data_IF_411301355410
#
_entry.id   IF_411301355410
#
_cell.length_a   1.000
_cell.length_b   1.000
_cell.length_c   1.000
_cell.angle_alpha   90.00
_cell.angle_beta   90.00
_cell.angle_gamma   90.00
#
_symmetry.space_group_name_H-M   'P 1'
#
loop_
_entity.id
_entity.type
_entity.pdbx_description
1 polymer ?
#
# COMPACT_ATOMS: atom_id res chain seq x y z
N UNK A 1 55.60 -36.79 -6.94
CA UNK A 1 54.79 -35.90 -7.81
C UNK A 1 53.56 -35.13 -6.74
N UNK A 2 54.45 -34.36 -5.97
CA UNK A 2 52.68 -33.82 -5.04
C UNK A 2 52.60 -32.27 -5.43
N UNK A 3 51.28 -31.79 -5.89
CA UNK A 3 50.79 -30.47 -6.80
C UNK A 3 50.55 -30.02 -5.40
N UNK A 4 50.93 -28.44 -5.31
CA UNK A 4 50.87 -27.95 -4.31
C UNK A 4 49.91 -26.96 -4.67
N UNK A 5 48.89 -26.75 -4.43
CA UNK A 5 47.56 -25.95 -4.33
C UNK A 5 48.26 -24.32 -4.67
N UNK A 6 48.08 -23.72 -5.23
CA UNK A 6 48.21 -21.78 -5.15
C UNK A 6 46.52 -21.47 -4.28
N UNK A 7 47.01 -20.56 -3.17
CA UNK A 7 45.74 -20.29 -2.56
C UNK A 7 46.26 -18.99 -2.77
N UNK A 8 45.27 -17.85 -4.53
CA UNK A 8 45.14 -16.32 -4.49
C UNK A 8 44.71 -15.80 -3.70
N UNK A 9 45.24 -14.95 -2.59
CA UNK A 9 44.68 -13.79 -2.17
C UNK A 9 44.27 -12.95 -2.94
N UNK A 10 43.19 -12.50 -3.19
CA UNK A 10 42.88 -11.22 -3.84
C UNK A 10 42.68 -9.99 -2.75
N UNK A 11 43.34 -9.03 -2.11
CA UNK A 11 43.32 -8.08 -1.84
C UNK A 11 42.34 -6.64 -2.36
N UNK A 12 41.26 -6.60 -2.10
CA UNK A 12 40.79 -5.58 -2.29
C UNK A 12 41.02 -4.68 -1.68
N UNK A 13 41.96 -3.12 -2.74
CA UNK A 13 42.44 -1.68 -2.40
C UNK A 13 41.03 -0.47 -2.51
N UNK A 14 40.50 -0.35 -1.67
CA UNK A 14 39.05 0.92 -1.47
C UNK A 14 39.79 2.04 -2.00
N UNK A 15 40.07 2.53 -2.94
CA UNK A 15 40.37 3.71 -3.32
C UNK A 15 39.46 4.68 -3.23
N UNK A 16 39.57 5.25 -1.63
CA UNK A 16 38.14 6.45 -1.78
C UNK A 16 38.66 8.08 -2.60
N UNK A 17 37.74 7.74 -3.48
CA UNK A 17 37.65 9.55 -4.25
C UNK A 17 37.43 10.26 -3.57
N UNK A 18 38.26 11.16 -2.64
CA UNK A 18 37.90 12.60 -1.72
C UNK A 18 37.58 13.74 -3.12
N UNK A 19 36.11 14.11 -3.70
CA UNK A 19 36.33 15.03 -4.39
C UNK A 19 35.70 16.75 -3.15
N UNK A 20 37.23 16.68 -2.76
CA UNK A 20 36.08 18.60 -2.47
C UNK A 20 36.27 19.43 -3.05
N UNK A 21 34.62 19.87 -3.23
CA UNK A 21 34.08 21.11 -3.83
C UNK A 21 33.41 22.09 -2.27
N UNK A 22 35.21 23.20 -2.25
CA UNK A 22 34.96 24.24 -1.73
C UNK A 22 33.63 25.15 -2.16
N UNK A 23 33.13 25.50 -1.57
CA UNK A 23 32.09 26.67 -1.82
C UNK A 23 32.17 27.65 -0.97
N UNK A 24 33.20 28.56 -0.81
CA UNK A 24 33.28 29.75 0.04
C UNK A 24 32.29 30.87 -0.30
N UNK A 25 31.97 30.77 2.17
CA UNK A 25 30.80 31.74 2.06
C UNK A 25 30.47 33.29 1.54
N UNK A 26 29.31 33.65 1.32
CA UNK A 26 28.49 34.91 1.76
C UNK A 26 27.32 34.68 2.01
N UNK A 27 26.92 34.96 3.28
CA UNK A 27 25.62 35.58 3.52
C UNK A 27 25.13 35.78 4.68
N UNK A 28 25.65 36.17 5.98
CA UNK A 28 24.97 36.24 6.86
C UNK A 28 23.72 36.57 7.38
N UNK A 29 22.50 35.85 7.65
CA UNK A 29 21.33 35.74 8.09
C UNK A 29 21.18 35.28 9.33
N UNK A 30 21.29 35.84 10.63
CA UNK A 30 20.91 35.65 11.98
C UNK A 30 19.76 35.06 12.14
N UNK A 31 19.28 33.70 12.35
CA UNK A 31 17.98 32.96 12.28
C UNK A 31 18.14 32.40 13.65
N UNK A 32 17.45 32.87 14.69
CA UNK A 32 16.98 32.66 15.75
C UNK A 32 17.10 31.21 16.25
N UNK A 33 17.97 30.86 17.18
CA UNK A 33 17.45 28.99 17.76
C UNK A 33 16.34 28.81 18.30
N UNK A 34 15.20 28.06 17.78
CA UNK A 34 13.79 27.77 18.36
C UNK A 34 14.47 26.71 18.74
N UNK A 35 13.69 26.64 20.15
CA UNK A 35 14.30 25.47 21.30
C UNK A 35 13.34 24.62 20.49
N UNK A 36 13.78 23.29 20.84
CA UNK A 36 13.08 21.76 20.58
C UNK A 36 12.87 21.71 21.79
N UNK A 37 11.52 22.08 22.23
CA UNK A 37 10.74 21.23 23.61
C UNK A 37 9.61 20.85 23.04
N UNK A 38 9.96 19.28 23.55
CA UNK A 38 8.23 18.30 23.62
C UNK A 38 7.79 18.34 22.39
N UNK A 39 8.67 16.57 22.13
CA UNK A 39 7.96 15.32 21.11
C UNK A 39 8.27 14.23 22.02
N UNK A 40 7.38 13.82 23.63
CA UNK A 40 6.63 12.98 23.84
C UNK A 40 5.28 12.96 23.64
N UNK A 41 4.57 11.93 24.25
CA UNK A 41 3.07 11.07 23.19
C UNK A 41 2.86 10.97 21.97
N UNK A 42 2.60 10.29 21.52
CA UNK A 42 1.98 9.13 21.32
C UNK A 42 2.31 7.77 21.34
N UNK A 43 2.71 7.21 22.35
CA UNK A 43 2.62 5.64 22.52
C UNK A 43 1.09 5.35 24.06
N UNK A 44 0.59 4.51 23.32
CA UNK A 44 -0.83 3.88 24.10
C UNK A 44 -2.07 4.49 24.20
N UNK A 45 -2.86 4.16 23.52
CA UNK A 45 -4.18 3.67 24.22
C UNK A 45 -4.80 2.37 23.36
N UNK A 46 -4.17 1.33 23.69
CA UNK A 46 -5.00 0.01 23.45
C UNK A 46 -5.18 -0.44 24.80
N UNK A 47 -6.42 -0.35 25.81
CA UNK A 47 -6.64 -0.80 27.06
C UNK A 47 -6.47 -2.29 26.68
N UNK A 48 -5.79 -3.17 26.82
CA UNK A 48 -6.11 -4.40 27.17
C UNK A 48 -6.22 -5.30 28.16
N UNK A 49 -7.91 -5.32 27.84
CA UNK A 49 -8.15 -6.58 29.16
C UNK A 49 -7.77 -7.21 29.01
N UNK A 50 -7.17 -7.65 30.32
CA UNK A 50 -6.86 -8.57 30.93
C UNK A 50 -7.51 -9.98 31.50
N UNK A 51 -8.18 -10.58 30.09
CA UNK A 51 -8.70 -12.11 30.70
C UNK A 51 -7.86 -12.78 31.53
N UNK A 52 -7.80 -12.82 32.61
CA UNK A 52 -7.01 -14.31 33.33
C UNK A 52 -8.12 -15.77 33.15
N UNK A 53 -6.82 -16.18 32.01
CA UNK A 53 -7.05 -17.83 31.87
C UNK A 53 -7.66 -18.64 33.18
N UNK A 54 -8.60 -19.23 33.71
CA UNK A 54 -8.69 -19.88 34.68
C UNK A 54 -8.07 -21.12 33.85
N UNK A 55 -7.00 -21.55 34.49
CA UNK A 55 -6.95 -23.20 34.59
C UNK A 55 -7.53 -24.10 35.10
N UNK A 56 -8.67 -24.23 34.09
CA UNK A 56 -9.27 -25.84 34.31
C UNK A 56 -8.36 -27.42 33.97
N UNK A 57 -8.11 -27.92 35.13
CA UNK A 57 -7.28 -29.23 34.42
C UNK A 57 -8.76 -29.74 33.57
N UNK A 58 -8.80 -29.71 32.81
CA UNK A 58 -9.30 -30.69 31.82
C UNK A 58 -9.04 -32.13 31.51
N UNK A 59 -8.92 -33.51 32.26
CA UNK A 59 -9.12 -34.52 32.19
C UNK A 59 -8.50 -34.99 30.80
N UNK A 60 -7.49 -35.86 30.11
CA UNK A 60 -7.83 -36.40 29.13
C UNK A 60 -8.03 -37.68 29.74
N UNK A 61 -9.32 -38.46 29.50
CA UNK A 61 -9.60 -39.61 29.58
C UNK A 61 -8.75 -40.54 28.55
N UNK A 62 -7.94 -41.27 29.03
CA UNK A 62 -7.54 -42.41 28.10
C UNK A 62 -8.49 -43.29 28.54
N UNK A 63 -9.46 -43.99 27.74
CA UNK A 63 -10.50 -44.77 27.87
C UNK A 63 -9.48 -46.39 27.32
N UNK A 64 -9.20 -46.77 28.54
CA UNK A 64 -8.63 -48.28 28.74
C UNK A 64 -9.53 -49.05 28.80
N UNK A 65 -10.17 -49.83 27.45
CA UNK A 65 -10.72 -51.13 27.36
C UNK A 65 -9.47 -51.60 27.86
N UNK A 66 -9.94 -52.50 29.56
CA UNK A 66 -9.22 -53.70 29.61
C UNK A 66 -10.62 -54.96 29.39
N UNK A 67 -9.71 -55.95 28.24
CA UNK A 67 -10.21 -57.19 28.22
C UNK A 67 -9.41 -57.86 28.74
N UNK A 68 -9.10 -58.38 29.84
CA UNK A 68 -8.22 -59.97 30.29
C UNK A 68 -9.16 -60.80 29.54
N UNK A 69 -8.15 -61.57 28.62
CA UNK A 69 -8.11 -62.97 27.87
C UNK A 69 -6.61 -63.82 27.93
N UNK A 70 -7.30 -64.68 28.57
CA UNK A 70 -5.74 -65.55 29.09
C UNK A 70 -5.79 -66.86 27.81
N UNK A 71 -4.94 -66.64 26.61
CA UNK A 71 -4.61 -67.40 25.42
C UNK A 71 -3.26 -67.44 25.17
N UNK A 72 -2.25 -68.18 26.38
CA UNK A 72 -0.61 -68.95 26.02
C UNK A 72 -0.90 -69.40 24.50
N UNK A 73 -0.99 -69.31 22.92
CA UNK A 73 -0.43 -69.60 22.10
C UNK A 73 1.45 -69.37 21.54
N UNK A 74 1.69 -70.32 21.50
CA UNK A 74 3.49 -69.87 20.91
C UNK A 74 2.89 -69.67 19.47
N UNK A 75 2.77 -68.44 19.07
CA UNK A 75 2.97 -68.49 17.78
C UNK A 75 4.20 -67.63 17.19
N UNK A 76 5.57 -68.36 16.58
CA UNK A 76 6.56 -68.16 16.13
C UNK A 76 6.56 -66.65 15.37
N UNK A 77 7.04 -65.60 15.59
CA UNK A 77 7.12 -64.47 15.00
C UNK A 77 7.60 -64.01 13.76
N UNK A 78 6.89 -63.57 13.08
CA UNK A 78 7.19 -64.17 11.47
C UNK A 78 8.45 -63.19 11.50
N UNK A 79 9.48 -63.52 10.22
CA UNK A 79 10.63 -62.98 10.27
C UNK A 79 10.63 -61.35 9.88
N UNK A 80 11.39 -60.34 10.78
CA UNK A 80 11.55 -59.45 10.24
C UNK A 80 12.51 -59.42 8.99
N UNK A 81 11.78 -58.97 7.79
CA UNK A 81 12.30 -58.44 6.99
C UNK A 81 12.77 -57.20 6.82
N UNK A 82 14.77 -57.19 7.31
CA UNK A 82 15.18 -56.08 7.18
C UNK A 82 15.23 -55.10 5.39
N UNK A 83 13.63 -54.49 5.44
CA UNK A 83 13.83 -53.30 4.22
C UNK A 83 14.67 -52.60 3.83
N UNK A 84 15.82 -53.26 3.14
CA UNK A 84 17.07 -51.94 2.51
C UNK A 84 16.35 -50.86 2.27
N UNK A 85 16.52 -49.46 2.90
CA UNK A 85 15.95 -48.30 2.49
C UNK A 85 16.68 -47.74 1.50
N UNK A 86 16.84 -48.37 0.35
CA UNK A 86 17.36 -47.82 -1.05
C UNK A 86 16.92 -46.20 -1.15
N UNK A 87 17.85 -45.54 -0.82
CA UNK A 87 18.09 -44.05 -0.98
C UNK A 87 18.93 -43.71 -2.29
N UNK A 88 17.88 -43.68 -3.27
CA UNK A 88 17.70 -43.03 -4.54
C UNK A 88 18.73 -41.45 -4.23
N UNK A 89 19.77 -41.21 -5.10
CA UNK A 89 20.66 -40.63 -4.63
C UNK A 89 20.28 -39.49 -5.60
N UNK A 90 19.62 -39.03 -5.80
CA UNK A 90 18.99 -38.00 -6.55
C UNK A 90 20.12 -36.81 -6.65
N UNK A 91 20.91 -36.88 -8.37
CA UNK A 91 22.12 -36.15 -8.14
C UNK A 91 21.45 -34.75 -8.79
N UNK A 92 21.14 -33.70 -7.98
CA UNK A 92 20.67 -32.53 -8.41
C UNK A 92 22.43 -31.57 -9.18
N UNK A 93 22.33 -30.84 -10.21
CA UNK A 93 23.19 -30.62 -10.67
C UNK A 93 23.15 -29.43 -10.37
N UNK A 94 24.30 -29.04 -9.20
CA UNK A 94 24.65 -27.84 -8.76
C UNK A 94 24.99 -26.62 -9.39
N UNK A 95 25.59 -27.24 -10.90
CA UNK A 95 25.54 -25.54 -11.72
C UNK A 95 24.42 -25.16 -12.32
N UNK A 96 23.51 -25.83 -12.41
CA UNK A 96 21.86 -25.10 -12.38
C UNK A 96 21.62 -24.41 -11.62
N UNK A 97 22.05 -24.97 -10.16
CA UNK A 97 21.05 -23.64 -9.07
C UNK A 97 22.23 -22.35 -9.29
N UNK A 98 23.35 -22.55 -9.32
CA UNK A 98 24.38 -21.44 -8.98
C UNK A 98 23.66 -20.82 -10.48
N UNK A 99 23.53 -21.13 -11.65
CA UNK A 99 23.22 -20.51 -12.58
C UNK A 99 21.69 -19.32 -12.31
N UNK A 100 21.21 -20.34 -11.79
CA UNK A 100 19.10 -19.83 -11.76
C UNK A 100 19.62 -18.78 -10.35
N UNK A 101 20.41 -19.05 -9.02
CA UNK A 101 20.64 -18.05 -8.12
C UNK A 101 21.22 -16.72 -8.64
N UNK A 102 22.41 -16.73 -9.40
CA UNK A 102 22.82 -15.56 -10.15
C UNK A 102 22.29 -14.74 -10.80
N UNK A 103 21.20 -15.34 -12.10
CA UNK A 103 19.90 -14.85 -12.46
C UNK A 103 19.17 -13.95 -11.71
N UNK A 104 18.68 -14.66 -10.18
CA UNK A 104 17.67 -14.15 -9.31
C UNK A 104 18.06 -12.72 -8.94
N UNK A 105 19.53 -13.21 -8.44
CA UNK A 105 20.35 -12.05 -7.83
C UNK A 105 20.59 -10.83 -8.66
N UNK A 106 20.87 -10.64 -10.03
CA UNK A 106 20.77 -9.67 -10.92
C UNK A 106 19.82 -9.15 -11.21
N UNK A 107 18.79 -9.86 -11.20
CA UNK A 107 17.47 -9.14 -11.53
C UNK A 107 16.93 -8.50 -10.45
N UNK A 108 17.30 -8.81 -9.09
CA UNK A 108 16.65 -8.22 -7.70
C UNK A 108 18.20 -6.82 -7.84
N UNK A 109 19.18 -7.22 -8.40
CA UNK A 109 19.66 -5.78 -8.21
C UNK A 109 19.03 -4.64 -9.48
N UNK A 110 18.43 -5.33 -10.40
CA UNK A 110 18.30 -4.48 -11.91
C UNK A 110 16.93 -3.87 -10.68
N UNK A 111 16.31 -4.16 -9.93
CA UNK A 111 14.74 -3.64 -9.25
C UNK A 111 15.20 -2.60 -8.50
N UNK A 112 16.35 -2.90 -8.02
CA UNK A 112 16.81 -1.74 -6.60
C UNK A 112 17.59 -0.36 -7.64
N UNK A 113 17.92 -0.71 -8.90
CA UNK A 113 18.76 -0.10 -9.88
C UNK A 113 17.24 1.35 -10.15
N UNK A 114 16.47 0.46 -10.40
CA UNK A 114 14.98 1.39 -10.94
C UNK A 114 14.46 2.12 -9.71
N UNK A 115 15.04 2.06 -7.99
CA UNK A 115 14.35 2.92 -6.80
C UNK A 115 15.06 4.54 -6.40
N UNK A 116 14.42 5.13 -6.36
CA UNK A 116 14.52 6.26 -6.54
C UNK A 116 15.92 5.97 -5.08
N UNK A 117 16.66 6.36 -4.84
CA UNK A 117 17.92 6.70 -3.38
C UNK A 117 17.15 7.24 -2.76
N UNK A 118 16.37 8.43 -2.71
CA UNK A 118 16.23 8.88 -1.47
C UNK A 118 15.22 8.42 -0.89
N UNK A 119 14.68 7.51 -1.40
CA UNK A 119 13.18 6.25 -0.38
C UNK A 119 13.77 5.55 0.22
N UNK A 120 12.97 5.93 1.58
CA UNK A 120 13.49 5.56 3.17
C UNK A 120 12.85 4.30 3.57
N UNK A 121 13.45 3.31 3.11
CA UNK A 121 12.91 1.83 3.45
C UNK A 121 13.68 0.95 4.31
N UNK A 122 12.74 1.05 5.18
CA UNK A 122 13.75 -0.21 6.41
C UNK A 122 14.32 -1.26 6.10
N UNK A 123 14.87 -2.07 6.43
CA UNK A 123 15.88 -3.29 5.93
C UNK A 123 14.75 -4.14 6.18
N UNK A 124 13.97 -4.36 7.06
CA UNK A 124 13.27 -4.87 7.40
C UNK A 124 11.70 -5.12 6.49
N UNK A 125 11.51 -4.52 5.42
CA UNK A 125 11.05 -4.31 4.99
C UNK A 125 11.24 -4.14 3.56
N UNK A 126 12.05 -4.55 3.18
CA UNK A 126 13.47 -4.90 2.32
C UNK A 126 13.39 -5.92 1.40
N UNK A 127 12.36 -5.80 0.26
CA UNK A 127 12.10 -6.68 -1.05
C UNK A 127 11.32 -8.70 -0.22
N UNK A 128 9.91 -7.65 -0.40
CA UNK A 128 8.26 -8.83 -0.39
C UNK A 128 7.93 -8.48 -1.45
N UNK A 129 8.89 -9.51 -2.33
CA UNK A 129 8.29 -9.10 -4.23
C UNK A 129 7.11 -10.33 -3.93
N UNK A 130 5.93 -9.57 -4.68
CA UNK A 130 4.66 -10.48 -4.53
C UNK A 130 5.23 -11.33 -5.94
N UNK A 131 6.29 -11.96 -6.46
CA UNK A 131 6.75 -12.33 -7.75
C UNK A 131 7.96 -12.68 -8.01
N UNK A 132 8.57 -13.88 -9.05
CA UNK A 132 9.74 -13.74 -9.06
C UNK A 132 10.29 -12.80 -9.73
N UNK A 133 11.66 -11.99 -9.17
CA UNK A 133 12.39 -10.58 -9.92
C UNK A 133 12.30 -10.99 -11.50
N UNK A 134 12.43 -12.31 -12.15
CA UNK A 134 12.42 -11.86 -13.41
C UNK A 134 11.45 -11.72 -14.09
N UNK A 135 10.46 -12.38 -13.68
CA UNK A 135 8.70 -12.07 -14.07
C UNK A 135 8.58 -10.41 -14.11
N UNK A 136 8.76 -10.17 -12.82
CA UNK A 136 8.08 -9.17 -12.59
C UNK A 136 9.15 -7.53 -13.44
N UNK A 137 10.60 -8.25 -13.91
CA UNK A 137 11.12 -7.58 -14.84
C UNK A 137 10.87 -7.64 -16.28
N UNK A 138 10.06 -8.94 -16.58
CA UNK A 138 9.67 -9.05 -17.99
C UNK A 138 8.26 -7.95 -17.97
N UNK A 139 7.59 -7.75 -17.40
CA UNK A 139 6.38 -6.97 -16.59
C UNK A 139 6.79 -5.74 -17.25
N UNK A 140 7.60 -5.23 -16.06
CA UNK A 140 8.40 -4.05 -16.27
C UNK A 140 9.23 -3.51 -17.86
N UNK A 141 10.04 -4.21 -18.49
CA UNK A 141 10.51 -4.11 -19.52
C UNK A 141 9.75 -4.08 -20.90
N UNK A 142 8.23 -4.18 -20.63
CA UNK A 142 7.15 -4.15 -21.83
C UNK A 142 6.61 -2.70 -21.12
N UNK A 143 7.15 -1.72 -20.51
CA UNK A 143 6.62 -0.35 -20.46
C UNK A 143 7.85 0.45 -20.87
N UNK A 144 7.45 1.57 -21.76
CA UNK A 144 8.77 2.80 -22.37
C UNK A 144 8.61 3.38 -20.99
N UNK A 145 9.93 4.16 -20.36
CA UNK A 145 10.15 5.06 -19.85
C UNK A 145 9.87 6.54 -20.65
N UNK A 146 8.63 7.20 -19.64
CA UNK A 146 8.48 9.01 -20.50
C UNK A 146 9.69 9.81 -20.19
N UNK A 147 10.08 10.31 -21.15
CA UNK A 147 11.23 11.65 -21.29
C UNK A 147 10.78 12.46 -20.41
N UNK A 148 11.09 12.81 -19.16
CA UNK A 148 10.96 13.91 -18.44
C UNK A 148 11.82 15.27 -18.79
N UNK A 149 11.41 16.14 -19.20
CA UNK A 149 12.44 17.29 -19.55
C UNK A 149 12.97 18.30 -18.40
N UNK A 150 12.25 18.68 -17.95
CA UNK A 150 12.28 19.42 -16.43
C UNK A 150 13.54 19.19 -15.55
N UNK A 151 14.56 20.10 -15.10
CA UNK A 151 15.12 20.08 -14.53
C UNK A 151 15.45 19.11 -13.66
N UNK A 152 16.27 18.33 -12.72
CA UNK A 152 16.07 17.60 -11.45
C UNK A 152 16.20 18.36 -10.26
N UNK A 153 16.42 19.70 -9.78
CA UNK A 153 16.26 20.17 -9.16
C UNK A 153 14.32 20.68 -8.80
N UNK A 154 14.06 20.46 -9.99
CA UNK A 154 12.45 21.19 -10.25
C UNK A 154 11.82 20.06 -10.09
N UNK A 155 11.88 18.80 -10.57
CA UNK A 155 11.48 17.56 -10.59
C UNK A 155 11.39 16.68 -8.97
N UNK A 156 12.34 17.04 -8.49
CA UNK A 156 12.92 16.29 -7.14
C UNK A 156 11.77 17.25 -5.92
N UNK A 157 11.54 18.06 -6.00
CA UNK A 157 10.68 18.92 -4.90
C UNK A 157 9.16 17.75 -5.13
N UNK A 158 9.16 17.54 -3.52
CA UNK A 158 8.41 16.64 -2.61
C UNK A 158 7.66 17.47 -1.78
N UNK A 159 6.29 17.13 -2.03
CA UNK A 159 4.90 17.81 -0.94
C UNK A 159 4.39 17.13 0.33
N UNK A 160 4.04 17.90 0.76
CA UNK A 160 3.12 17.44 2.38
C UNK A 160 2.09 17.05 1.32
N UNK A 161 0.46 15.97 2.01
CA UNK A 161 0.06 15.56 2.11
C UNK A 161 -1.63 16.36 2.34
N UNK A 162 -0.93 17.22 3.95
CA UNK A 162 -1.89 17.50 4.13
C UNK A 162 -2.05 18.66 3.28
N UNK A 163 -0.63 19.69 2.82
CA UNK A 163 -1.01 20.56 1.61
C UNK A 163 -1.85 20.29 0.16
N UNK A 164 -1.39 19.01 -0.25
CA UNK A 164 -2.29 19.13 -1.15
C UNK A 164 -3.82 18.54 -1.25
N UNK A 165 -4.05 17.94 0.24
CA UNK A 165 -5.32 18.08 0.42
C UNK A 165 -5.98 19.32 1.04
N UNK A 166 -5.11 20.65 1.01
CA UNK A 166 -5.57 21.66 1.82
C UNK A 166 -6.08 22.63 0.18
N UNK A 167 -5.10 22.64 -0.58
CA UNK A 167 -5.06 23.30 -1.52
C UNK A 167 -5.84 22.90 -2.95
N UNK A 168 -5.76 21.19 -3.22
CA UNK A 168 -6.14 20.18 -3.88
C UNK A 168 -7.30 19.21 -3.80
N UNK A 169 -7.24 19.11 -2.54
CA UNK A 169 -8.32 18.52 -2.01
C UNK A 169 -7.91 17.18 -2.04
N UNK A 170 -8.93 15.62 -1.63
CA UNK A 170 -8.83 14.51 -2.06
C UNK A 170 -8.19 13.71 -0.47
N UNK A 171 -8.02 14.40 0.58
CA UNK A 171 -8.23 13.78 1.70
C UNK A 171 -6.59 13.09 1.77
N UNK A 172 -6.31 12.68 3.01
CA UNK A 172 -4.57 12.77 3.46
C UNK A 172 -4.93 11.08 3.69
N UNK A 173 -5.76 9.86 3.20
CA UNK A 173 -5.81 8.39 3.37
C UNK A 173 -5.49 7.40 2.30
N UNK A 174 -6.48 8.11 1.62
CA UNK A 174 -6.88 6.95 0.30
C UNK A 174 -5.92 7.09 -0.43
N UNK A 175 -5.59 5.35 -1.10
CA UNK A 175 -4.56 6.19 -1.94
C UNK A 175 -5.09 6.63 -3.56
N UNK A 176 -6.35 6.12 -4.16
CA UNK A 176 -7.18 7.00 -4.93
C UNK A 176 -8.17 7.83 -4.45
N UNK A 177 -7.83 9.38 -4.69
CA UNK A 177 -8.61 10.37 -3.92
C UNK A 177 -9.87 10.63 -4.74
N UNK A 178 -10.99 11.01 -4.57
CA UNK A 178 -11.89 12.27 -4.98
C UNK A 178 -11.50 13.23 -4.71
N UNK A 179 -11.04 13.77 -5.46
CA UNK A 179 -11.57 15.66 -5.35
C UNK A 179 -12.53 15.88 -5.11
N UNK A 180 -13.07 17.02 -4.25
CA UNK A 180 -14.51 17.99 -3.35
C UNK A 180 -14.91 18.36 -4.78
N UNK A 181 -15.69 18.48 -5.39
CA UNK A 181 -16.38 19.33 -6.98
C UNK A 181 -16.24 21.00 -6.35
N UNK A 182 -16.37 21.42 -5.26
CA UNK A 182 -15.23 22.96 -4.68
C UNK A 182 -14.15 22.98 -5.28
N UNK A 183 -13.29 21.93 -5.31
CA UNK A 183 -11.85 22.06 -5.71
C UNK A 183 -11.79 21.68 -7.23
N UNK A 184 -11.99 21.07 -7.03
CA UNK A 184 -12.40 20.44 -9.17
C UNK A 184 -12.92 21.73 -9.66
N UNK A 185 -14.03 22.47 -9.32
CA UNK A 185 -14.37 23.34 -9.92
C UNK A 185 -13.30 24.78 -10.29
N UNK A 186 -12.24 25.04 -8.83
CA UNK A 186 -11.31 25.94 -8.67
C UNK A 186 -9.79 25.66 -9.64
N UNK A 187 -9.57 24.17 -9.64
CA UNK A 187 -7.99 23.92 -10.36
C UNK A 187 -8.43 22.79 -11.74
N UNK A 188 -9.62 22.44 -11.74
CA UNK A 188 -9.53 21.34 -12.43
C UNK A 188 -8.93 19.77 -12.76
N UNK A 189 -8.00 19.52 -11.48
CA UNK A 189 -7.75 18.03 -11.20
C UNK A 189 -8.75 17.35 -10.43
N UNK A 190 -8.88 15.89 -10.55
CA UNK A 190 -9.67 14.94 -10.35
C UNK A 190 -9.22 13.60 -10.17
N UNK A 191 -7.68 13.43 -10.38
CA UNK A 191 -6.84 12.61 -10.47
C UNK A 191 -5.67 11.84 -10.12
N UNK A 192 -6.12 12.05 -8.56
CA UNK A 192 -4.62 11.49 -7.87
C UNK A 192 -4.39 10.90 -7.62
N UNK A 193 -3.47 10.10 -7.55
CA UNK A 193 -2.77 8.78 -6.60
C UNK A 193 -1.83 8.91 -5.66
N UNK A 194 -2.10 8.19 -4.74
CA UNK A 194 -0.84 8.16 -3.76
C UNK A 194 -0.23 7.09 -3.25
N UNK A 195 0.76 6.58 -3.69
CA UNK A 195 1.16 5.36 -3.42
C UNK A 195 1.95 5.12 -2.80
N UNK A 196 2.11 3.99 -1.61
CA UNK A 196 2.89 3.65 -0.79
C UNK A 196 3.97 2.83 -0.97
N UNK A 197 5.28 2.99 -0.88
CA UNK A 197 5.79 1.37 -1.22
C UNK A 197 5.81 0.60 -0.19
N UNK A 198 5.59 0.72 1.27
CA UNK A 198 5.46 -0.30 2.01
C UNK A 198 4.03 -1.23 1.54
N UNK A 199 3.17 -0.72 0.66
CA UNK A 199 2.20 -1.60 0.04
C UNK A 199 2.46 -1.68 -1.56
N UNK A 200 2.62 -0.87 -2.21
CA UNK A 200 3.19 -0.63 -3.31
C UNK A 200 4.28 -0.93 -3.80
N UNK A 201 5.19 -2.13 -3.61
CA UNK A 201 6.74 -1.90 -3.21
C UNK A 201 7.38 -1.96 -5.01
N UNK A 202 6.49 -1.82 -5.77
CA UNK A 202 6.94 -1.23 -7.44
C UNK A 202 6.21 -0.31 -8.02
N UNK A 203 5.46 0.21 -7.21
CA UNK A 203 4.74 1.81 -7.65
C UNK A 203 6.33 2.67 -8.22
N UNK A 204 6.19 3.87 -9.50
CA UNK A 204 7.17 4.52 -9.91
C UNK A 204 8.01 5.27 -8.44
N UNK A 205 9.06 5.00 -8.67
CA UNK A 205 9.64 6.19 -7.39
C UNK A 205 10.55 7.02 -7.70
N UNK A 206 10.66 7.19 -9.54
CA UNK A 206 11.43 8.08 -10.38
C UNK A 206 10.55 8.69 -11.15
N UNK A 207 10.11 10.19 -11.51
CA UNK A 207 9.42 10.46 -12.49
C UNK A 207 9.91 9.64 -14.44
N UNK A 208 8.42 9.30 -14.81
CA UNK A 208 8.20 9.16 -16.20
C UNK A 208 9.21 7.62 -16.17
N UNK A 209 9.12 6.78 -14.84
CA UNK A 209 9.51 5.28 -15.19
C UNK A 209 8.34 4.68 -14.48
N UNK A 210 8.66 3.48 -15.45
CA UNK A 210 6.84 2.81 -15.33
C UNK A 210 7.23 1.54 -13.83
N UNK A 211 6.28 1.16 -13.52
CA UNK A 211 5.82 0.44 -12.39
C UNK A 211 4.69 -0.38 -12.69
N UNK A 212 4.25 -1.25 -11.62
CA UNK A 212 3.45 -2.09 -10.95
C UNK A 212 2.35 -1.77 -9.61
N UNK A 213 1.34 -2.06 -10.06
CA UNK A 213 0.32 -1.65 -9.07
C UNK A 213 -0.28 -3.22 -8.42
N UNK A 214 -0.35 -3.87 -7.38
CA UNK A 214 -1.27 -4.67 -6.89
C UNK A 214 -2.48 -4.43 -5.72
N UNK A 215 -3.57 -5.35 -6.46
CA UNK A 215 -5.04 -4.95 -6.21
C UNK A 215 -5.60 -6.50 -5.90
N UNK A 216 -6.83 -6.46 -5.16
CA UNK A 216 -7.70 -7.85 -4.59
C UNK A 216 -8.88 -6.94 -6.04
N UNK A 217 -8.79 -7.00 -7.16
CA UNK A 217 -10.13 -6.17 -7.61
C UNK A 217 -9.46 -6.53 -8.98
N UNK A 218 -10.34 -6.65 -9.81
CA UNK A 218 -9.91 -6.87 -10.77
C UNK A 218 -9.91 -5.90 -12.14
N UNK A 219 -11.32 -4.84 -11.77
CA UNK A 219 -11.56 -3.41 -12.53
C UNK A 219 -11.51 -2.58 -11.44
N UNK A 220 -10.62 -1.77 -11.58
CA UNK A 220 -11.09 -0.33 -10.79
C UNK A 220 -13.02 0.12 -11.07
N UNK A 221 -13.59 -0.67 -10.12
CA UNK A 221 -14.79 -0.44 -10.05
C UNK A 221 -15.60 0.52 -10.92
N UNK A 222 -16.20 -0.06 -11.89
CA UNK A 222 -16.97 0.99 -12.49
C UNK A 222 -18.12 1.77 -12.10
N UNK A 223 -18.55 1.55 -11.05
CA UNK A 223 -19.76 1.71 -10.08
C UNK A 223 -19.26 2.89 -9.48
N UNK A 224 -18.06 2.96 -9.18
CA UNK A 224 -17.59 3.79 -8.27
C UNK A 224 -16.71 4.77 -8.72
N UNK A 225 -15.69 4.17 -10.08
CA UNK A 225 -14.88 5.18 -10.96
C UNK A 225 -16.01 5.77 -11.61
N UNK A 226 -16.18 7.12 -11.35
CA UNK A 226 -17.25 8.19 -11.85
C UNK A 226 -16.95 8.14 -14.02
N UNK A 227 -18.47 7.83 -14.44
CA UNK A 227 -18.25 7.55 -16.05
C UNK A 227 -17.32 8.32 -17.12
N UNK A 228 -16.71 9.17 -16.16
CA UNK A 228 -15.42 9.92 -17.44
C UNK A 228 -14.24 9.86 -16.58
N UNK A 229 -14.02 8.14 -15.91
CA UNK A 229 -12.38 7.40 -16.11
C UNK A 229 -12.86 6.32 -16.92
N UNK A 230 -13.58 6.58 -17.83
CA UNK A 230 -13.82 5.06 -19.15
C UNK A 230 -11.98 4.84 -19.07
N UNK A 231 -11.68 4.22 -19.54
CA UNK A 231 -10.35 3.21 -19.96
C UNK A 231 -10.10 3.91 -21.15
N UNK A 232 -8.69 4.50 -21.04
CA UNK A 232 -7.54 4.30 -19.82
C UNK A 232 -7.70 4.83 -19.01
N UNK A 233 -7.67 5.01 -17.71
CA UNK A 233 -7.46 5.39 -16.10
C UNK A 233 -5.96 6.26 -16.09
N UNK A 234 -6.04 7.58 -16.27
CA UNK A 234 -5.08 8.29 -15.68
C UNK A 234 -4.94 8.59 -14.59
N UNK A 235 -3.98 8.89 -14.00
CA UNK A 235 -4.08 9.05 -12.78
C UNK A 235 -2.65 10.20 -12.65
N UNK A 236 -2.66 11.51 -11.97
CA UNK A 236 -1.29 11.78 -11.30
C UNK A 236 -0.81 11.16 -10.25
N UNK A 237 0.43 10.36 -10.69
CA UNK A 237 0.88 9.99 -9.19
C UNK A 237 1.87 10.33 -8.42
N UNK A 238 1.49 10.46 -7.43
CA UNK A 238 2.57 10.82 -6.16
C UNK A 238 2.77 8.96 -5.26
N UNK A 239 4.24 9.34 -5.19
CA UNK A 239 4.92 8.08 -4.61
C UNK A 239 5.43 8.90 -3.13
N UNK A 240 5.22 8.25 -2.33
CA UNK A 240 5.79 8.34 -0.89
C UNK A 240 7.24 7.69 -0.61
N UNK A 241 7.87 9.32 0.09
CA UNK A 241 9.61 9.12 -0.36
C UNK A 241 9.86 8.56 1.23
N UNK A 242 9.02 9.37 2.19
CA UNK A 242 9.26 9.32 3.82
C UNK A 242 7.40 9.66 4.36
N UNK A 243 7.48 9.83 5.81
CA UNK A 243 6.58 10.72 6.03
C UNK A 243 6.58 12.12 5.57
N UNK A 244 5.36 12.51 5.39
CA UNK A 244 5.12 13.85 4.79
C UNK A 244 6.03 14.50 3.76
N UNK A 245 6.78 13.53 2.55
CA UNK A 245 7.39 13.91 1.36
C UNK A 245 6.88 13.02 0.28
N UNK A 246 5.61 13.73 -0.48
CA UNK A 246 5.21 12.84 -1.30
C UNK A 246 5.99 13.47 -3.29
N UNK A 247 7.07 12.60 -3.99
CA UNK A 247 6.84 12.95 -4.75
C UNK A 247 5.99 12.85 -6.21
N UNK A 248 5.87 13.60 -6.95
CA UNK A 248 4.86 13.32 -8.01
C UNK A 248 5.97 12.91 -9.17
N UNK A 249 5.07 12.13 -9.62
CA UNK A 249 6.15 10.96 -10.64
C UNK A 249 5.86 11.17 -12.25
N UNK A 250 4.16 11.67 -12.32
CA UNK A 250 3.54 12.01 -13.82
C UNK A 250 2.44 11.50 -13.94
N UNK A 251 1.55 11.31 -15.31
CA UNK A 251 0.39 11.03 -15.48
C UNK A 251 0.60 9.22 -16.06
N UNK A 252 0.02 8.62 -15.24
CA UNK A 252 0.14 7.10 -15.11
C UNK A 252 -1.04 6.95 -15.79
N UNK A 253 -1.21 5.26 -17.15
CA UNK A 253 -2.37 4.79 -17.10
C UNK A 253 -2.06 3.37 -16.78
N UNK A 254 -3.03 3.28 -15.71
CA UNK A 254 -2.95 1.98 -15.49
C UNK A 254 -3.99 0.92 -16.24
N UNK A 255 -3.39 -0.23 -16.54
CA UNK A 255 -3.37 -0.90 -17.62
C UNK A 255 -3.53 -2.99 -16.67
N UNK A 256 -4.65 -3.33 -16.84
CA UNK A 256 -4.78 -4.81 -16.49
C UNK A 256 -3.63 -5.64 -16.88
N UNK A 257 -2.94 -6.41 -16.15
CA UNK A 257 -1.74 -6.91 -16.78
C UNK A 257 -1.59 -8.78 -16.40
N UNK A 258 -2.42 -9.15 -15.90
CA UNK A 258 -1.95 -10.26 -15.03
C UNK A 258 -3.10 -10.47 -13.56
N UNK A 259 -3.64 -11.59 -13.57
CA UNK A 259 -4.27 -12.35 -12.80
C UNK A 259 -3.55 -13.72 -11.97
N UNK A 260 -3.09 -13.13 -10.42
CA UNK A 260 -1.91 -14.44 -9.53
C UNK A 260 -3.22 -15.21 -9.99
N UNK A 261 -2.58 -16.87 -10.46
CA UNK A 261 -3.59 -17.67 -9.95
C UNK A 261 -2.93 -18.42 -8.49
N UNK A 262 -3.59 -19.21 -8.13
CA UNK A 262 -3.03 -19.92 -6.70
C UNK A 262 -2.40 -20.78 -6.27
N UNK A 263 -1.48 -20.93 -7.44
CA UNK A 263 0.19 -21.71 -7.54
C UNK A 263 0.73 -20.50 -7.06
N UNK A 264 0.58 -19.70 -8.49
CA UNK A 264 1.63 -18.15 -8.02
C UNK A 264 1.46 -17.76 -6.72
N UNK A 265 0.20 -17.32 -6.11
CA UNK A 265 -0.36 -17.13 -5.13
C UNK A 265 0.90 -17.85 -3.92
N UNK A 266 1.12 -19.23 -4.01
CA UNK A 266 1.27 -20.56 -3.02
C UNK A 266 3.07 -19.90 -3.01
N UNK A 267 3.22 -19.34 -4.15
CA UNK A 267 4.79 -19.77 -4.39
C UNK A 267 5.34 -18.64 -3.61
N UNK A 268 4.40 -17.51 -3.25
CA UNK A 268 5.09 -15.96 -2.07
C UNK A 268 5.85 -16.49 -1.35
N UNK A 269 6.26 -15.87 -0.70
CA UNK A 269 7.13 -15.95 0.90
C UNK A 269 6.05 -15.65 1.59
N UNK A 270 5.87 -16.26 2.88
CA UNK A 270 4.89 -16.47 4.08
C UNK A 270 4.56 -15.57 4.05
N UNK A 271 6.00 -14.07 4.52
CA UNK A 271 5.65 -12.96 5.11
C UNK A 271 4.42 -11.69 3.93
N UNK A 272 4.94 -12.02 2.53
CA UNK A 272 3.99 -11.97 1.45
C UNK A 272 2.52 -11.81 1.65
N UNK A 273 2.47 -13.53 2.04
CA UNK A 273 1.21 -14.01 2.35
C UNK A 273 0.64 -13.33 3.01
N UNK A 274 1.10 -13.43 4.06
CA UNK A 274 0.50 -12.89 5.42
C UNK A 274 0.33 -11.47 5.68
N UNK A 275 1.03 -10.83 5.19
CA UNK A 275 0.89 -9.33 5.30
C UNK A 275 -0.04 -9.00 4.54
N UNK A 276 -0.33 -9.58 2.93
CA UNK A 276 -1.85 -9.13 2.44
C UNK A 276 -2.72 -9.65 3.26
N UNK A 277 -2.97 -10.97 3.52
CA UNK A 277 -3.99 -11.50 4.36
C UNK A 277 -4.41 -10.59 5.74
N UNK A 278 -3.51 -10.10 6.25
CA UNK A 278 -3.53 -9.28 7.73
C UNK A 278 -4.07 -7.73 7.17
N UNK A 279 -3.49 -7.82 5.98
CA UNK A 279 -4.11 -6.00 5.63
C UNK A 279 -5.64 -6.02 5.02
N UNK A 280 -5.96 -7.07 4.10
CA UNK A 280 -7.24 -7.10 3.86
C UNK A 280 -8.41 -7.63 5.02
N UNK A 281 -7.96 -8.37 6.13
CA UNK A 281 -8.71 -8.61 7.27
C UNK A 281 -9.19 -7.53 8.02
N UNK A 282 -7.74 -6.63 8.01
CA UNK A 282 -8.38 -5.16 9.05
C UNK A 282 -8.23 -4.08 8.56
N UNK A 283 -8.28 -3.34 7.04
CA UNK A 283 -8.07 -2.38 6.41
C UNK A 283 -10.03 -2.35 5.73
N UNK A 284 -10.59 -1.02 5.77
CA UNK A 284 -11.82 -0.57 5.14
C UNK A 284 -11.28 -1.36 3.78
N UNK A 285 -10.22 -0.99 3.09
CA UNK A 285 -9.63 -1.33 1.82
C UNK A 285 -10.44 -2.87 1.01
N UNK A 286 -9.98 -3.64 2.00
CA UNK A 286 -10.05 -4.88 2.06
C UNK A 286 -11.85 -5.47 2.16
N UNK A 287 -12.78 -4.72 2.43
CA UNK A 287 -14.66 -5.09 2.97
C UNK A 287 -14.96 -5.73 1.88
N UNK A 288 -14.64 -5.47 0.57
CA UNK A 288 -15.03 -6.51 -0.72
C UNK A 288 -14.65 -8.03 -0.65
N UNK A 289 -13.30 -8.19 -0.56
CA UNK A 289 -13.01 -9.62 -0.35
C UNK A 289 -13.32 -9.99 0.97
N UNK A 290 -13.72 -9.34 2.01
CA UNK A 290 -14.10 -10.43 3.00
C UNK A 290 -15.63 -10.80 2.33
N UNK A 291 -16.23 -9.71 2.33
CA UNK A 291 -17.68 -9.87 1.75
C UNK A 291 -17.85 -10.68 0.52
N UNK A 292 -17.10 -11.29 -0.47
CA UNK A 292 -17.22 -12.35 -0.83
C UNK A 292 -16.99 -13.38 -0.91
N UNK A 293 -15.71 -13.69 0.68
CA UNK A 293 -15.19 -14.80 1.40
C UNK A 293 -16.26 -15.00 2.28
N UNK A 294 -17.39 -13.86 2.67
CA UNK A 294 -18.44 -14.26 3.75
C UNK A 294 -19.65 -14.82 3.14
N UNK A 295 -19.58 -14.17 1.81
CA UNK A 295 -20.93 -14.77 1.36
C UNK A 295 -21.20 -16.07 0.69
N UNK A 296 -19.49 -16.80 0.23
CA UNK A 296 -19.26 -18.16 0.04
C UNK A 296 -19.58 -18.76 1.34
N UNK A 297 -18.72 -18.64 2.62
CA UNK A 297 -19.48 -19.30 3.43
C UNK A 297 -20.91 -19.62 3.82
N UNK A 298 -21.56 -18.72 3.63
CA UNK A 298 -23.28 -18.83 3.57
C UNK A 298 -23.71 -19.08 2.48
N UNK A 299 -23.43 -19.25 1.19
CA UNK A 299 -24.41 -19.37 0.93
C UNK A 299 -23.73 -20.39 -0.24
N UNK A 300 -22.53 -20.92 -0.19
CA UNK A 300 -21.59 -22.20 -1.18
C UNK A 300 -21.55 -21.34 -2.71
N UNK A 301 -21.57 -20.68 -3.05
CA UNK A 301 -21.72 -19.95 -4.53
C UNK A 301 -21.09 -18.09 -4.20
N UNK A 302 -20.40 -17.72 -5.49
CA UNK A 302 -20.34 -16.25 -5.64
C UNK A 302 -21.10 -15.59 -5.38
N UNK A 303 -20.49 -14.10 -5.24
CA UNK A 303 -21.95 -13.39 -5.05
C UNK A 303 -22.08 -12.30 -6.27
N UNK A 304 -23.07 -11.99 -6.64
CA UNK A 304 -23.35 -11.02 -7.84
C UNK A 304 -22.89 -9.54 -7.37
N UNK A 305 -22.49 -8.71 -8.05
CA UNK A 305 -22.05 -7.48 -8.19
C UNK A 305 -22.95 -6.75 -7.24
N UNK A 306 -24.74 -6.89 -7.24
CA UNK A 306 -25.53 -5.74 -6.04
C UNK A 306 -25.81 -6.99 -5.52
N UNK A 307 -25.34 -8.20 -5.19
CA UNK A 307 -25.39 -8.84 -3.74
C UNK A 307 -24.35 -8.44 -3.06
N UNK A 308 -22.78 -8.55 -3.30
CA UNK A 308 -22.02 -8.25 -3.40
C UNK A 308 -21.63 -6.60 -2.27
N UNK A 309 -22.47 -5.88 -3.37
CA UNK A 309 -22.88 -4.16 -3.06
C UNK A 309 -23.96 -3.94 -2.13
N UNK A 310 -24.73 -4.60 -2.10
CA UNK A 310 -25.96 -4.34 -0.92
C UNK A 310 -25.63 -4.65 0.38
N UNK A 311 -24.66 -6.19 0.53
CA UNK A 311 -23.69 -6.31 1.64
C UNK A 311 -22.83 -5.25 2.33
N UNK A 312 -22.10 -4.74 1.18
CA UNK A 312 -20.95 -3.83 1.62
C UNK A 312 -22.21 -2.55 1.92
N UNK A 313 -23.17 -2.13 1.57
CA UNK A 313 -24.11 -0.77 1.81
C UNK A 313 -24.68 -1.61 3.24
N UNK A 314 -25.05 -2.20 4.12
CA UNK A 314 -25.50 -2.91 5.23
C UNK A 314 -24.02 -2.67 6.34
N UNK A 315 -23.09 -3.06 5.80
CA UNK A 315 -22.02 -3.27 6.53
C UNK A 315 -21.31 -1.90 6.95
N UNK A 316 -21.60 -1.01 5.43
CA UNK A 316 -21.01 0.11 5.65
C UNK A 316 -22.14 1.06 6.63
N UNK A 317 -22.66 0.48 7.29
CA UNK A 317 -23.88 1.34 8.31
C UNK A 317 -23.27 0.99 9.75
N UNK A 318 -23.04 0.09 10.03
CA UNK A 318 -22.36 -0.73 11.19
C UNK A 318 -20.93 0.62 11.47
N UNK A 319 -20.56 0.43 12.67
CA UNK A 319 -19.84 1.93 12.83
C UNK A 319 -18.01 0.41 13.49
N UNK A 320 -18.23 -0.79 12.94
CA UNK A 320 -17.30 -1.65 12.95
C UNK A 320 -16.46 -2.59 11.59
N UNK A 321 -15.44 -2.93 11.68
CA UNK A 321 -15.36 -3.29 10.62
C UNK A 321 -15.67 -4.53 10.13
N UNK A 322 -16.55 -4.18 8.45
CA UNK A 322 -17.04 -4.44 7.67
C UNK A 322 -16.80 -6.62 7.88
N UNK A 323 -17.49 -7.34 8.25
CA UNK A 323 -17.17 -8.54 8.29
C UNK A 323 -16.46 -8.66 9.39
N UNK A 324 -16.17 -8.68 10.69
CA UNK A 324 -15.28 -8.54 11.12
C UNK A 324 -14.69 -10.42 11.97
N UNK A 325 -15.63 -11.08 11.53
CA UNK A 325 -14.83 -12.64 11.70
C UNK A 325 -14.54 -13.36 10.14
N UNK A 326 -14.37 -12.62 9.37
CA UNK A 326 -13.16 -13.05 8.36
C UNK A 326 -11.98 -12.77 8.62
N UNK A 327 -11.21 -13.92 9.12
CA UNK A 327 -10.06 -13.55 9.87
C UNK A 327 -9.06 -13.79 8.62
N UNK A 328 -7.77 -13.17 9.03
CA UNK A 328 -6.86 -13.28 8.10
C UNK A 328 -6.50 -15.07 7.57
N UNK A 329 -6.99 -16.03 8.61
CA UNK A 329 -6.64 -17.70 8.35
C UNK A 329 -7.43 -17.65 6.98
N UNK A 330 -8.70 -17.03 7.15
CA UNK A 330 -9.69 -17.19 6.00
C UNK A 330 -9.43 -16.50 4.97
N UNK A 331 -8.82 -15.22 4.62
CA UNK A 331 -8.19 -15.00 4.20
C UNK A 331 -7.56 -15.39 3.21
N UNK A 332 -5.93 -16.32 3.69
CA UNK A 332 -5.17 -17.17 3.23
C UNK A 332 -5.55 -18.27 2.57
N UNK A 333 -6.31 -18.64 3.27
CA UNK A 333 -7.38 -20.10 2.91
C UNK A 333 -8.09 -19.79 1.52
N UNK A 334 -8.74 -18.25 1.12
CA UNK A 334 -9.39 -18.29 0.10
C UNK A 334 -8.40 -18.11 -1.47
N UNK A 335 -6.93 -17.12 -0.64
CA UNK A 335 -6.33 -16.96 -2.36
C UNK A 335 -5.40 -18.18 -2.19
N UNK A 336 -5.27 -19.30 -1.04
CA UNK A 336 -4.67 -20.72 -1.59
C UNK A 336 -5.70 -21.80 -2.56
N UNK A 337 -7.05 -21.60 -2.29
CA UNK A 337 -7.97 -22.56 -2.57
C UNK A 337 -8.01 -21.78 -4.26
N UNK A 338 -7.20 -20.52 -4.42
CA UNK A 338 -7.95 -19.87 -5.74
C UNK A 338 -9.44 -19.41 -5.94
N UNK A 339 -9.86 -18.75 -4.54
CA UNK A 339 -11.37 -18.37 -4.66
C UNK A 339 -11.49 -16.82 -4.47
N UNK A 340 -9.92 -16.04 -4.55
CA UNK A 340 -9.40 -14.50 -4.20
C UNK A 340 -8.24 -14.81 -4.68
N UNK A 341 -7.96 -13.95 -5.55
CA UNK A 341 -6.96 -13.52 -6.45
C UNK A 341 -6.13 -12.31 -6.24
N UNK A 342 -4.85 -11.73 -6.88
CA UNK A 342 -4.13 -10.58 -6.51
C UNK A 342 -4.19 -10.44 -8.47
N UNK A 343 -4.39 -9.20 -8.26
CA UNK A 343 -4.15 -8.48 -9.43
C UNK A 343 -3.18 -7.92 -9.77
N UNK A 344 -2.33 -7.73 -10.76
CA UNK A 344 -1.34 -6.72 -11.07
C UNK A 344 -1.83 -5.43 -12.28
N UNK A 345 -1.59 -4.62 -11.84
CA UNK A 345 -1.69 -3.58 -12.80
C UNK A 345 -0.01 -2.77 -12.84
N UNK A 346 -0.51 -2.73 -14.80
CA UNK A 346 1.21 -2.01 -15.08
C UNK A 346 0.53 -0.80 -15.06
N UNK A 347 1.79 0.32 -14.92
CA UNK A 347 1.80 1.59 -14.94
C UNK A 347 2.89 2.39 -16.02
N UNK A 348 1.79 2.69 -16.86
CA UNK A 348 3.13 3.53 -17.70
C UNK A 348 2.60 4.98 -17.72
N UNK A 349 4.07 5.77 -17.85
CA UNK A 349 3.76 7.25 -18.10
C UNK A 349 3.01 7.52 -19.25
N UNK A 350 2.31 8.10 -19.26
CA UNK A 350 1.70 8.82 -20.81
C UNK A 350 1.89 10.28 -20.58
N UNK A 351 2.38 10.59 -19.95
CA UNK A 351 2.94 12.38 -19.23
C UNK A 351 3.43 12.88 -18.26
N UNK A 352 4.44 13.97 -18.69
CA UNK A 352 4.30 14.82 -17.12
C UNK A 352 4.01 16.12 -17.20
N UNK A 353 3.07 16.32 -16.51
CA UNK A 353 2.65 17.60 -16.32
C UNK A 353 3.83 19.11 -15.57
N UNK A 354 4.66 18.95 -16.39
CA UNK A 354 5.64 20.17 -15.75
C UNK A 354 5.24 21.74 -15.06
N UNK A 355 3.66 22.01 -15.78
CA UNK A 355 3.27 23.19 -15.36
C UNK A 355 2.52 22.77 -13.96
N UNK A 356 2.02 21.85 -13.57
CA UNK A 356 1.58 20.82 -12.77
C UNK A 356 2.98 21.38 -11.49
N UNK A 357 3.95 20.77 -11.83
CA UNK A 357 5.11 20.25 -10.96
C UNK A 357 5.80 21.68 -10.28
N UNK A 358 5.72 22.61 -11.61
CA UNK A 358 6.34 24.16 -11.09
C UNK A 358 5.58 24.91 -9.77
N UNK A 359 4.22 24.73 -10.14
CA UNK A 359 3.36 25.22 -9.27
C UNK A 359 3.02 24.62 -8.56
N UNK A 360 3.15 23.05 -7.72
CA UNK A 360 3.15 22.72 -6.30
C UNK A 360 4.12 22.93 -5.80
N UNK A 361 5.75 22.87 -6.57
CA UNK A 361 6.62 23.39 -5.71
C UNK A 361 6.22 24.70 -5.28
N UNK A 362 5.93 25.32 -6.20
CA UNK A 362 6.12 27.48 -5.81
C UNK A 362 4.73 27.16 -4.57
N UNK A 363 4.04 26.57 -4.62
CA UNK A 363 2.46 27.05 -3.94
C UNK A 363 3.20 26.13 -2.24
N UNK A 364 3.56 24.66 -2.45
CA UNK A 364 4.14 24.43 -1.57
C UNK A 364 5.10 25.32 -0.26
N UNK A 365 6.01 25.96 -0.75
CA UNK A 365 6.83 26.74 -0.31
C UNK A 365 6.25 28.08 0.26
N UNK A 366 5.15 28.51 -0.07
CA UNK A 366 4.47 30.01 0.07
C UNK A 366 3.51 28.86 1.40
N UNK A 367 3.07 27.87 1.18
CA UNK A 367 2.42 27.20 2.03
C UNK A 367 3.01 27.17 3.37
N UNK A 368 4.27 26.72 3.26
CA UNK A 368 5.33 26.38 4.76
C UNK A 368 5.40 27.36 5.73
N UNK A 369 5.86 28.67 4.68
CA UNK A 369 5.73 29.45 5.24
C UNK A 369 5.05 30.58 5.84
N UNK A 370 3.51 29.94 5.66
CA UNK A 370 2.38 30.39 6.07
C UNK A 370 1.32 31.21 5.53
N UNK A 371 1.91 31.68 4.30
CA UNK A 371 1.52 32.86 3.42
C UNK A 371 0.35 32.37 3.03
N UNK A 372 -0.95 33.31 3.14
CA UNK A 372 -2.46 32.80 2.93
C UNK A 372 -2.34 33.15 1.24
N UNK A 373 -2.40 31.68 1.13
CA UNK A 373 -2.61 31.23 -0.29
C UNK A 373 -4.41 31.53 -0.58
N UNK A 374 -4.69 32.74 -0.64
CA UNK A 374 -5.63 33.26 -1.22
C UNK A 374 -5.64 33.31 -2.89
N UNK A 375 -5.47 31.87 -3.44
CA UNK A 375 -5.40 32.04 -4.76
C UNK A 375 -7.10 32.48 -5.50
N UNK A 376 -6.96 34.01 -6.59
CA UNK A 376 -7.59 33.95 -7.25
C UNK A 376 -7.17 33.09 -8.52
N UNK A 377 -7.81 31.99 -9.13
CA UNK A 377 -7.74 31.09 -10.13
C UNK A 377 -7.79 32.06 -11.46
N UNK A 378 -7.41 33.19 -11.78
CA UNK A 378 -8.52 33.59 -13.09
C UNK A 378 -7.93 33.14 -14.27
N UNK A 379 -6.57 32.56 -14.40
CA UNK A 379 -6.15 32.24 -15.67
C UNK A 379 -5.55 31.41 -15.93
N UNK A 380 -5.10 30.20 -15.38
CA UNK A 380 -4.85 28.71 -16.01
C UNK A 380 -5.77 28.44 -16.91
N UNK A 381 -5.90 28.85 -17.74
CA UNK A 381 -6.07 27.09 -18.46
C UNK A 381 -5.66 26.22 -18.45
N UNK A 382 -6.20 25.32 -17.48
CA UNK A 382 -5.67 23.76 -17.93
C UNK A 382 -4.97 22.96 -19.12
N UNK A 383 -4.12 23.07 -18.55
CA UNK A 383 -3.46 22.18 -20.64
C UNK A 383 -4.59 21.06 -20.51
N UNK A 384 -5.05 21.63 -21.63
CA UNK A 384 -6.15 20.18 -22.19
C UNK A 384 -4.62 19.14 -22.01
N UNK A 385 -5.19 18.39 -21.81
CA UNK A 385 -4.62 16.82 -21.99
C UNK A 385 -5.11 16.38 -23.25
N UNK A 386 -3.86 16.28 -24.97
CA UNK A 386 -4.43 16.68 -26.04
C UNK A 386 -5.11 15.22 -26.20
N UNK A 387 -5.69 14.41 -25.43
CA UNK A 387 -6.42 13.86 -25.62
C UNK A 387 -7.86 14.30 -25.69
N UNK A 388 -8.83 14.38 -27.27
CA UNK A 388 -9.49 14.28 -28.09
C UNK A 388 -10.61 13.78 -26.95
N UNK A 389 -10.72 13.50 -25.88
CA UNK A 389 -11.95 13.35 -24.55
C UNK A 389 -12.41 14.61 -25.07
N UNK A 390 -14.45 14.02 -25.76
CA UNK A 390 -15.66 14.85 -25.98
C UNK A 390 -15.33 15.57 -25.07
N UNK A 391 -15.35 17.16 -25.15
CA UNK A 391 -15.90 17.95 -24.71
C UNK A 391 -17.47 17.89 -23.87
N UNK A 392 -18.11 16.80 -24.41
CA UNK A 392 -19.68 16.57 -24.34
C UNK A 392 -19.37 15.57 -23.15
N UNK A 393 -18.02 14.75 -21.94
CA UNK A 393 -18.02 14.80 -20.73
C UNK A 393 -18.06 15.76 -19.63
N UNK A 394 -17.13 16.80 -19.92
CA UNK A 394 -17.07 17.57 -19.20
C UNK A 394 -18.53 17.95 -18.79
N UNK A 395 -19.28 18.38 -19.73
CA UNK A 395 -20.56 19.15 -19.41
C UNK A 395 -21.66 17.71 -19.10
N UNK A 396 -21.97 16.49 -19.72
CA UNK A 396 -22.25 15.51 -18.79
C UNK A 396 -22.29 15.43 -17.45
N UNK A 397 -20.74 15.35 -17.17
CA UNK A 397 -20.22 15.17 -15.66
C UNK A 397 -21.40 16.28 -14.79
N UNK A 398 -21.05 17.71 -15.12
CA UNK A 398 -21.62 18.89 -14.26
C UNK A 398 -23.46 18.85 -14.52
N UNK A 399 -23.99 18.42 -15.90
CA UNK A 399 -25.78 17.76 -15.82
C UNK A 399 -25.92 16.86 -15.49
N UNK A 400 -25.26 15.32 -14.99
CA UNK A 400 -25.82 14.93 -14.30
C UNK A 400 -25.19 14.31 -12.89
N UNK A 401 -24.60 15.61 -12.14
CA UNK A 401 -25.09 15.39 -10.96
C UNK A 401 -26.00 15.59 -9.99
N UNK A 402 -26.42 14.90 -9.19
CA UNK A 402 -28.15 15.07 -8.65
C UNK A 402 -27.77 16.00 -7.83
N UNK A 403 -28.88 17.23 -8.26
CA UNK A 403 -28.96 18.29 -7.32
C UNK A 403 -29.45 17.90 -6.43
N UNK A 404 -28.34 17.73 -5.58
CA UNK A 404 -29.26 17.79 -3.73
C UNK A 404 -31.00 18.34 -3.54
N UNK A 405 -31.42 17.84 -3.27
CA UNK A 405 -33.00 18.28 -3.47
C UNK A 405 -32.61 18.86 -2.02
N UNK A 406 -33.29 20.33 -1.99
CA UNK A 406 -33.07 20.60 -0.54
C UNK A 406 -34.05 20.32 0.08
N UNK A 407 -33.56 19.09 0.58
CA UNK A 407 -34.62 18.29 2.08
C UNK A 407 -35.04 19.69 2.99
N UNK A 408 -36.19 19.89 3.21
CA UNK A 408 -36.98 21.00 3.66
C UNK A 408 -36.38 20.46 4.96
N UNK A 409 -35.65 21.43 5.96
CA UNK A 409 -35.79 21.67 7.47
C UNK A 409 -36.94 21.73 7.83
N UNK A 410 -37.69 20.90 7.91
CA UNK A 410 -38.89 21.73 8.99
C UNK A 410 -38.14 22.02 10.32
N UNK A 411 -38.67 23.42 10.68
CA UNK A 411 -39.14 23.70 11.69
C UNK A 411 -39.04 23.52 12.89
N UNK A 412 -38.45 22.52 13.58
CA UNK A 412 -38.78 22.10 15.00
C UNK A 412 -38.70 23.19 15.96
N UNK A 413 -39.64 24.00 16.74
CA UNK A 413 -40.28 24.92 17.53
C UNK A 413 -39.02 24.93 18.36
N UNK A 414 -38.21 26.64 18.40
CA UNK A 414 -37.44 26.81 19.68
C UNK A 414 -38.35 26.04 21.09
N UNK A 415 -37.49 25.56 21.80
CA UNK A 415 -37.36 25.53 23.40
C UNK A 415 -35.80 26.38 23.99
N UNK A 416 -36.00 27.46 24.15
CA UNK A 416 -34.69 27.90 25.05
C UNK A 416 -34.81 27.24 26.31
N UNK A 417 -33.41 26.33 26.07
CA UNK A 417 -33.47 25.58 27.46
C UNK A 417 -32.17 26.52 27.30
N UNK A 418 -31.90 27.75 29.24
CA UNK A 418 -31.04 28.17 28.84
C UNK A 418 -29.92 27.55 29.89
N UNK A 419 -28.98 26.79 29.37
CA UNK A 419 -27.47 26.12 29.94
C UNK A 419 -27.13 27.51 30.24
N UNK A 420 -26.74 27.26 31.48
CA UNK A 420 -26.10 28.23 32.98
C UNK A 420 -24.82 27.61 32.55
N UNK A 421 -23.76 28.48 32.16
CA UNK A 421 -22.41 27.78 31.95
C UNK A 421 -21.79 28.30 33.86
N UNK A 422 -21.49 26.98 34.24
CA UNK A 422 -20.39 26.84 35.61
C UNK A 422 -18.97 26.94 35.26
N UNK A 423 -18.32 27.15 35.07
CA UNK A 423 -17.05 27.22 34.58
C UNK A 423 -16.25 26.85 35.79
N UNK A 424 -15.90 25.02 36.09
CA UNK A 424 -14.44 24.50 36.10
C UNK A 424 -13.51 24.99 36.41
N UNK A 425 -13.35 25.13 37.92
CA UNK A 425 -11.95 25.60 38.05
C UNK A 425 -10.76 24.50 37.89
N UNK A 426 -9.72 25.01 37.35
CA UNK A 426 -8.65 24.12 37.13
C UNK A 426 -7.86 24.14 38.80
N UNK A 427 -7.20 22.75 39.08
CA UNK A 427 -6.80 22.46 39.85
C UNK A 427 -5.17 22.64 39.63
N UNK A 428 -4.85 23.40 40.19
CA UNK A 428 -3.54 23.23 40.65
C UNK A 428 -2.98 22.28 40.83
N UNK A 429 -1.96 22.10 40.72
CA UNK A 429 -0.39 21.09 41.07
C UNK A 429 -0.38 21.18 42.83
N UNK A 430 -0.14 20.57 43.69
CA UNK A 430 0.40 20.94 44.86
C UNK A 430 1.95 20.93 44.45
N UNK A 431 2.66 22.09 45.36
CA UNK A 431 3.88 22.10 45.38
C UNK A 431 4.72 21.25 46.57
N UNK A 432 5.69 20.84 46.05
CA UNK A 432 6.69 20.34 47.40
C UNK A 432 7.07 20.98 48.24
N UNK A 433 6.76 20.68 49.44
CA UNK A 433 7.91 21.23 50.45
C UNK A 433 9.01 20.51 50.27
N UNK A 434 10.05 21.39 50.57
CA UNK A 434 11.22 20.81 50.59
C UNK A 434 11.73 21.30 51.98
#
# INVERSE_FOLDING_TARGET
>A
MQKKENIVKIEFCEQHVSSQLKVEDSLGVDIPKIKNEDSDDTEKVLERSEIKPALSKSSLGIVSTSSNGAGKTNASAPPRTRTRLVLDHVYIDSSQSDKKFKELQEALARLRAMRNPKLKIKKKDEYELPLNPNTLLTLLDQMKPYAVTIAELERSVTVSREFMNSVFGGGTRKSFVKVRLEKFKEHGYNDFAYLTTEVDSLAPSLAGQPGLFFSTREAFDHEYTPVWMKEPYIFRVFTRLESSRWLYQGQYKFAHCKTLTAKEWGEQGEKVQNTWAQNIAQYRWGADVRGRIAYREQSGRDPSAAQLKEMLVEEATKKTVAFPYITKEKVLSAFQKGKEHMVIWKMECVGYDEGFQRRIAAEFRAWELGQNLTHKYEDIKPVALNQKVETGVRQRYMKNIPQRAKVGTKKRGEQEEVVQYVPRGTRSRPLQSS
#
